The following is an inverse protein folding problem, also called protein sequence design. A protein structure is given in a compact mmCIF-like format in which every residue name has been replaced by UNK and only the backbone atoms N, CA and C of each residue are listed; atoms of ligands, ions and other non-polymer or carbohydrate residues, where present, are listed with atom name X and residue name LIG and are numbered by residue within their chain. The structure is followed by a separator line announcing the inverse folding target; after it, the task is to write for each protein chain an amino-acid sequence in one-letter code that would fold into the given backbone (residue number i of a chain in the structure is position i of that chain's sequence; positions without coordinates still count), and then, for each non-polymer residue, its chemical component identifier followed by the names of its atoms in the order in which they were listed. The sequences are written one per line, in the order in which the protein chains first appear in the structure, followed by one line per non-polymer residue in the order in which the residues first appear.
data_IF_612690725543
#
_entry.id   IF_612690725543
#
_cell.length_a   1.000
_cell.length_b   1.000
_cell.length_c   1.000
_cell.angle_alpha   90.00
_cell.angle_beta   90.00
_cell.angle_gamma   90.00
#
_symmetry.space_group_name_H-M   'P 1'
#
loop_
_entity.id
_entity.type
_entity.pdbx_description
1 polymer ?
#
# COMPACT_ATOMS: atom_id res chain seq x y z
N UNK A 1 -21.68 3.68 -3.81
CA UNK A 1 -22.78 3.10 -3.38
C UNK A 1 -24.09 4.34 -2.84
N UNK A 2 -25.07 4.29 -1.93
CA UNK A 2 -25.90 5.51 -1.35
C UNK A 2 -25.44 6.65 -0.92
N UNK A 3 -24.05 7.19 -0.80
CA UNK A 3 -23.62 8.37 -0.82
C UNK A 3 -23.81 8.60 -2.51
N UNK A 4 -23.38 8.41 -2.79
CA UNK A 4 -22.90 8.89 -4.03
C UNK A 4 -24.59 9.12 -4.93
N UNK A 5 -25.13 7.86 -4.73
CA UNK A 5 -26.06 8.01 -5.21
C UNK A 5 -27.11 9.51 -4.98
N UNK A 6 -27.32 9.72 -3.87
CA UNK A 6 -27.97 10.84 -3.78
C UNK A 6 -27.29 12.32 -3.62
N UNK A 7 -26.29 12.22 -4.76
CA UNK A 7 -25.85 13.45 -5.11
C UNK A 7 -25.54 13.47 -6.65
N UNK A 8 -26.59 14.85 -6.61
CA UNK A 8 -27.19 15.37 -8.14
C UNK A 8 -26.19 16.65 -8.09
N UNK A 9 -25.13 16.79 -8.60
CA UNK A 9 -24.02 17.64 -8.51
C UNK A 9 -23.90 18.35 -9.97
N UNK A 10 -23.80 19.36 -10.62
CA UNK A 10 -23.32 19.18 -12.07
C UNK A 10 -22.07 18.92 -12.36
N UNK A 11 -21.47 17.63 -11.85
CA UNK A 11 -19.88 16.81 -12.09
C UNK A 11 -20.30 16.25 -11.97
N UNK A 12 -21.27 15.41 -12.30
CA UNK A 12 -22.16 13.66 -11.93
C UNK A 12 -22.70 13.41 -10.25
N UNK A 13 -22.72 12.27 -10.15
CA UNK A 13 -22.96 11.64 -8.65
C UNK A 13 -21.54 10.80 -8.59
N UNK A 14 -20.67 10.78 -9.12
CA UNK A 14 -19.59 9.62 -8.79
C UNK A 14 -18.56 10.18 -8.43
N UNK A 15 -18.28 10.90 -9.85
CA UNK A 15 -16.75 12.14 -9.74
C UNK A 15 -16.65 12.73 -8.60
N UNK A 16 -17.36 13.51 -7.75
CA UNK A 16 -16.98 13.95 -6.45
C UNK A 16 -16.35 13.05 -5.89
N UNK A 17 -16.87 12.08 -5.43
CA UNK A 17 -16.98 10.64 -4.22
C UNK A 17 -15.50 10.08 -4.72
N UNK A 18 -15.28 10.04 -5.75
CA UNK A 18 -13.71 9.72 -6.48
C UNK A 18 -12.80 10.53 -6.74
N UNK A 19 -13.27 11.69 -6.21
CA UNK A 19 -11.66 12.93 -6.27
C UNK A 19 -11.67 12.87 -4.49
N UNK A 20 -12.67 13.63 -3.54
CA UNK A 20 -12.54 13.27 -2.54
C UNK A 20 -11.99 12.18 -2.12
N UNK A 21 -12.31 10.82 -2.14
CA UNK A 21 -11.74 9.79 -1.37
C UNK A 21 -10.10 9.36 -1.90
N UNK A 22 -9.79 9.64 -3.43
CA UNK A 22 -8.22 9.86 -3.74
C UNK A 22 -7.48 10.45 -3.26
N UNK A 23 -8.21 11.66 -3.34
CA UNK A 23 -6.93 12.95 -2.35
C UNK A 23 -6.85 12.29 -0.89
N UNK A 24 -7.69 12.10 -0.23
CA UNK A 24 -7.55 11.55 1.09
C UNK A 24 -6.92 10.56 1.28
N UNK A 25 -6.86 9.47 0.63
CA UNK A 25 -6.56 8.09 0.17
C UNK A 25 -4.97 9.10 0.14
N UNK A 26 -4.37 9.76 -0.48
CA UNK A 26 -2.75 10.12 -0.59
C UNK A 26 -2.32 10.87 0.09
N UNK A 27 -2.98 11.39 0.25
CA UNK A 27 -2.53 12.50 1.86
C UNK A 27 -2.63 11.24 3.43
N UNK A 28 -2.77 10.69 3.62
CA UNK A 28 -2.90 9.67 4.26
C UNK A 28 -2.07 8.48 4.37
N UNK A 29 -1.44 8.65 2.58
CA UNK A 29 -0.15 7.36 2.98
C UNK A 29 0.84 8.35 2.65
N UNK A 30 0.49 9.06 2.81
CA UNK A 30 1.95 10.21 3.23
C UNK A 30 2.41 10.36 4.53
N UNK A 31 0.97 10.83 5.10
CA UNK A 31 1.16 10.73 6.64
C UNK A 31 1.55 9.70 7.32
N UNK A 32 1.29 8.70 6.83
CA UNK A 32 1.64 6.91 7.14
C UNK A 32 2.73 6.99 7.13
N UNK A 33 3.61 7.32 6.63
CA UNK A 33 5.06 7.07 6.22
C UNK A 33 5.89 8.25 7.06
N UNK A 34 5.22 9.42 7.50
CA UNK A 34 5.57 10.20 8.45
C UNK A 34 5.83 10.02 10.00
N UNK A 35 4.71 9.09 9.98
CA UNK A 35 4.68 8.16 11.54
C UNK A 35 5.90 6.99 11.47
N UNK A 36 5.84 6.55 10.46
CA UNK A 36 6.88 5.54 10.70
C UNK A 36 8.73 6.15 10.45
N UNK A 37 8.64 6.84 9.78
CA UNK A 37 9.94 8.06 10.11
C UNK A 37 10.26 8.49 11.69
N UNK A 38 9.13 8.48 12.24
CA UNK A 38 8.77 9.08 13.47
C UNK A 38 9.23 8.01 14.47
N UNK A 39 9.00 7.11 14.22
CA UNK A 39 9.18 5.38 14.92
C UNK A 39 10.42 5.39 15.12
N UNK A 40 10.99 5.24 13.27
CA UNK A 40 12.59 5.28 13.16
C UNK A 40 13.60 6.26 14.04
N UNK A 41 13.39 7.09 13.96
CA UNK A 41 13.99 8.05 14.88
C UNK A 41 14.07 8.07 16.82
N UNK A 42 12.79 7.13 17.03
CA UNK A 42 12.92 6.36 18.11
C UNK A 42 13.96 5.11 18.04
N UNK A 43 14.64 5.11 17.00
CA UNK A 43 15.64 3.89 17.38
C UNK A 43 17.32 4.22 17.52
N UNK A 44 17.84 5.76 17.59
CA UNK A 44 18.60 6.30 18.39
C UNK A 44 20.15 6.02 17.28
N UNK A 45 19.67 6.12 15.71
CA UNK A 45 20.30 5.86 14.68
C UNK A 45 20.39 4.50 14.16
N UNK A 46 20.24 3.22 15.06
CA UNK A 46 20.05 2.03 14.88
C UNK A 46 19.67 1.05 14.04
N UNK A 47 18.80 1.48 13.19
CA UNK A 47 18.16 1.94 11.96
C UNK A 47 19.19 1.96 10.39
N UNK A 48 20.49 2.68 10.98
CA UNK A 48 21.23 2.37 9.70
C UNK A 48 21.42 1.13 9.48
N UNK A 49 22.17 1.05 7.83
CA UNK A 49 22.71 0.08 7.22
C UNK A 49 23.68 -0.13 6.96
N UNK A 50 24.92 -1.15 7.65
CA UNK A 50 26.15 -1.01 7.30
C UNK A 50 26.80 -0.23 7.92
N UNK A 51 26.33 0.41 9.08
CA UNK A 51 27.04 1.71 10.12
C UNK A 51 27.49 0.27 11.11
N UNK A 52 28.91 0.38 11.44
CA UNK A 52 29.11 -0.06 12.40
C UNK A 52 28.57 0.58 13.94
N UNK A 53 28.63 1.68 14.30
CA UNK A 53 28.05 2.88 15.56
C UNK A 53 26.47 2.09 15.35
N UNK A 54 25.70 1.95 14.27
CA UNK A 54 24.64 1.49 14.48
C UNK A 54 24.49 -0.17 15.14
N UNK A 55 25.25 -0.72 14.60
CA UNK A 55 25.57 -2.09 15.26
C UNK A 55 25.85 -2.22 16.84
N UNK A 56 26.99 -1.07 17.38
CA UNK A 56 27.31 -1.21 18.59
C UNK A 56 25.99 -0.83 19.11
N UNK A 57 25.03 0.01 18.71
CA UNK A 57 23.83 0.50 19.71
C UNK A 57 22.99 -0.56 20.23
N UNK A 58 22.82 -1.79 18.70
CA UNK A 58 21.94 -2.59 18.79
C UNK A 58 22.95 -3.74 19.59
N UNK A 59 23.86 -3.81 19.55
CA UNK A 59 24.85 -5.13 20.74
C UNK A 59 24.50 -4.67 22.12
N UNK A 60 24.62 -2.95 22.28
CA UNK A 60 24.70 -2.90 23.36
C UNK A 60 23.44 -2.72 24.51
N UNK A 61 22.09 -2.50 23.54
CA UNK A 61 20.83 -3.06 23.84
C UNK A 61 20.78 -4.72 24.33
N UNK A 62 21.31 -5.38 23.05
CA UNK A 62 20.19 -6.66 22.90
C UNK A 62 21.78 -7.98 23.30
N UNK A 63 22.60 -7.16 23.63
CA UNK A 63 23.74 -8.41 24.30
C UNK A 63 23.62 -9.44 24.98
N UNK A 64 22.78 -9.49 26.52
CA UNK A 64 22.54 -10.16 26.95
C UNK A 64 20.94 -10.91 27.25
N UNK A 65 20.36 -11.24 25.89
CA UNK A 65 19.31 -11.37 25.61
C UNK A 65 19.02 -12.59 24.82
N UNK A 66 18.48 -14.14 24.80
CA UNK A 66 18.06 -14.34 24.20
C UNK A 66 17.17 -14.43 22.82
N UNK A 67 17.54 -14.24 21.62
CA UNK A 67 17.09 -14.55 20.25
C UNK A 67 16.99 -15.16 19.77
N UNK A 68 16.44 -15.38 18.16
CA UNK A 68 16.17 -16.83 17.50
C UNK A 68 16.37 -16.62 16.39
N UNK A 69 17.49 -17.02 15.55
CA UNK A 69 17.75 -17.06 14.04
C UNK A 69 16.33 -17.36 13.37
N UNK A 70 16.46 -16.65 11.84
CA UNK A 70 15.18 -16.91 10.97
C UNK A 70 14.73 -19.19 10.90
N UNK A 71 16.31 -19.61 11.27
CA UNK A 71 15.74 -21.31 11.16
C UNK A 71 15.17 -21.42 12.38
N UNK A 72 15.19 -20.84 13.60
CA UNK A 72 14.30 -20.62 14.77
C UNK A 72 15.51 -21.53 16.11
N UNK A 73 16.89 -21.39 15.62
CA UNK A 73 18.27 -21.70 16.53
C UNK A 73 18.44 -20.56 17.61
N UNK A 74 18.47 -20.82 18.91
CA UNK A 74 18.28 -19.52 20.06
C UNK A 74 20.05 -19.48 20.16
N UNK A 75 20.40 -17.89 20.37
CA UNK A 75 21.23 -17.27 20.68
C UNK A 75 21.58 -16.07 21.47
N UNK A 76 22.46 -15.93 21.83
CA UNK A 76 22.67 -14.62 22.54
C UNK A 76 24.08 -14.02 22.39
N UNK A 77 23.69 -12.74 22.09
CA UNK A 77 25.04 -11.67 21.08
C UNK A 77 26.19 -11.80 21.59
N UNK A 78 26.53 -11.83 23.17
CA UNK A 78 27.50 -11.87 24.32
C UNK A 78 28.04 -12.76 23.92
N UNK A 79 27.22 -14.21 24.07
CA UNK A 79 28.47 -15.69 23.89
C UNK A 79 28.92 -16.12 22.37
N UNK A 80 28.56 -14.63 21.48
CA UNK A 80 28.71 -15.64 20.15
C UNK A 80 29.89 -14.53 19.36
N UNK A 81 29.40 -13.44 19.76
CA UNK A 81 30.49 -12.56 19.27
C UNK A 81 31.26 -11.50 19.77
N UNK A 82 32.03 -10.87 19.64
CA UNK A 82 32.58 -9.30 20.71
C UNK A 82 31.51 -8.26 20.29
N UNK A 83 31.35 -7.46 20.55
CA UNK A 83 30.59 -6.34 20.08
C UNK A 83 31.86 -5.45 18.80
N UNK A 84 32.66 -5.22 18.66
CA UNK A 84 33.74 -5.24 17.06
C UNK A 84 33.21 -5.98 16.64
N UNK A 85 33.24 -7.51 16.66
CA UNK A 85 33.02 -8.89 15.48
C UNK A 85 31.50 -8.11 15.09
N UNK A 86 30.95 -8.03 15.81
CA UNK A 86 28.98 -7.71 15.76
C UNK A 86 28.84 -6.25 14.55
N UNK A 87 29.67 -5.52 15.04
CA UNK A 87 30.27 -4.04 14.25
C UNK A 87 30.58 -3.78 13.22
N UNK A 88 31.30 -5.15 12.79
CA UNK A 88 31.79 -5.29 11.22
C UNK A 88 31.03 -5.66 10.53
N UNK A 89 30.11 -6.54 11.10
CA UNK A 89 29.11 -7.29 10.11
C UNK A 89 28.45 -6.81 9.33
N UNK A 90 28.79 -6.86 7.80
CA UNK A 90 27.79 -6.09 6.74
C UNK A 90 26.68 -7.07 5.67
N UNK A 91 25.62 -6.07 5.88
CA UNK A 91 24.63 -7.29 4.94
C UNK A 91 24.87 -7.58 4.18
N UNK A 92 26.15 -7.16 3.22
CA UNK A 92 26.67 -8.02 1.97
C UNK A 92 28.20 -8.19 2.13
N UNK A 93 28.39 -9.59 0.94
CA UNK A 93 30.12 -9.75 1.12
C UNK A 93 30.01 -10.34 -0.46
N UNK A 94 31.38 -10.12 -0.69
CA UNK A 94 31.57 -10.83 -2.10
C UNK A 94 31.85 -12.29 -1.63
N UNK A 95 31.61 -13.26 -2.55
CA UNK A 95 31.54 -14.86 -2.43
C UNK A 95 32.73 -15.05 -3.08
N UNK A 96 33.55 -16.13 -3.36
CA UNK A 96 34.21 -16.79 -4.36
C UNK A 96 34.27 -17.00 -5.81
N UNK A 97 33.12 -16.56 -6.05
CA UNK A 97 33.05 -16.73 -7.89
C UNK A 97 32.69 -15.01 -7.85
N UNK A 98 33.43 -14.18 -6.98
CA UNK A 98 33.38 -12.58 -7.24
C UNK A 98 32.13 -11.46 -7.29
N UNK A 99 30.98 -12.74 -6.94
CA UNK A 99 29.51 -12.10 -6.66
C UNK A 99 29.35 -11.37 -4.97
N UNK A 100 28.61 -10.15 -5.28
CA UNK A 100 28.25 -10.00 -4.11
C UNK A 100 26.97 -10.81 -3.71
N UNK A 101 27.21 -10.86 -2.84
CA UNK A 101 25.99 -11.82 -1.48
C UNK A 101 25.53 -11.40 -0.38
N UNK A 102 24.20 -11.70 -0.07
CA UNK A 102 23.77 -11.45 1.09
C UNK A 102 24.25 -12.35 2.16
N UNK A 103 25.30 -11.02 2.99
CA UNK A 103 25.40 -11.96 4.40
C UNK A 103 25.25 -12.85 5.22
N UNK A 104 25.11 -13.92 5.37
CA UNK A 104 24.89 -14.92 6.22
C UNK A 104 24.47 -14.87 7.41
N UNK A 105 25.34 -13.84 8.30
CA UNK A 105 25.93 -13.65 9.77
C UNK A 105 24.68 -12.61 10.06
N UNK A 106 25.12 -11.56 8.71
CA UNK A 106 23.81 -10.83 9.13
C UNK A 106 22.42 -10.42 9.05
N UNK A 107 22.32 -11.64 8.30
CA UNK A 107 20.87 -12.23 8.51
C UNK A 107 20.37 -13.26 9.64
N UNK A 108 20.74 -14.06 9.73
CA UNK A 108 20.78 -14.78 11.25
C UNK A 108 21.21 -13.98 12.80
N UNK A 109 22.71 -13.01 12.53
CA UNK A 109 22.10 -12.71 14.22
C UNK A 109 22.33 -10.69 14.07
N UNK A 110 22.40 -10.49 12.59
CA UNK A 110 21.95 -8.52 12.88
C UNK A 110 20.62 -8.31 12.77
N UNK A 111 19.73 -9.16 11.96
CA UNK A 111 18.41 -8.81 11.27
C UNK A 111 17.64 -8.94 12.45
N UNK A 112 17.81 -10.06 13.42
CA UNK A 112 16.63 -10.73 14.54
C UNK A 112 17.28 -9.55 15.64
N UNK A 113 18.34 -9.41 15.94
CA UNK A 113 18.86 -8.23 17.10
C UNK A 113 18.56 -6.69 16.87
N UNK A 114 18.28 -6.50 15.48
CA UNK A 114 17.41 -4.95 14.66
C UNK A 114 16.62 -4.85 15.29
N UNK A 115 15.61 -6.45 15.17
CA UNK A 115 14.20 -6.59 15.45
C UNK A 115 13.78 -6.20 16.88
N UNK A 116 14.56 -7.37 17.39
CA UNK A 116 14.38 -6.96 19.18
C UNK A 116 14.38 -5.83 19.24
N UNK A 117 15.21 -4.97 18.87
CA UNK A 117 15.88 -3.81 19.73
C UNK A 117 14.51 -2.66 19.27
N UNK A 118 14.30 -2.62 17.91
CA UNK A 118 12.90 -2.15 17.53
C UNK A 118 11.29 -2.96 18.04
N UNK A 119 11.72 -3.52 18.11
CA UNK A 119 9.84 -4.16 18.99
C UNK A 119 9.90 -3.95 20.71
N UNK A 120 10.94 -3.78 21.43
CA UNK A 120 11.34 -3.34 22.47
C UNK A 120 11.12 -1.41 22.92
N UNK A 121 11.63 -1.04 21.59
CA UNK A 121 11.70 0.58 21.41
C UNK A 121 9.91 0.87 21.09
N UNK A 122 9.13 0.14 20.30
CA UNK A 122 8.03 0.28 19.51
C UNK A 122 6.95 0.24 21.19
N UNK A 123 7.46 -0.88 22.21
CA UNK A 123 6.90 -1.38 23.14
C UNK A 123 7.12 0.37 24.28
N UNK A 124 8.32 0.51 24.45
CA UNK A 124 8.43 1.97 25.57
C UNK A 124 7.70 2.90 24.99
N UNK A 125 7.81 2.87 23.56
CA UNK A 125 7.07 4.32 22.27
C UNK A 125 5.69 3.80 21.85
N UNK A 126 4.54 3.38 22.42
CA UNK A 126 3.53 3.11 21.54
C UNK A 126 2.95 4.01 21.04
N UNK A 127 2.67 5.29 21.01
CA UNK A 127 2.09 6.22 20.54
C UNK A 127 2.34 6.40 18.91
N UNK A 128 3.24 6.14 18.56
CA UNK A 128 3.50 6.00 16.86
C UNK A 128 2.87 5.14 16.02
N UNK A 129 2.95 3.45 17.06
CA UNK A 129 2.16 2.32 16.51
C UNK A 129 0.51 2.80 16.47
N UNK A 130 0.31 3.47 17.39
CA UNK A 130 -1.21 3.30 17.88
C UNK A 130 -1.70 4.91 16.63
N UNK A 131 -0.61 5.55 16.36
CA UNK A 131 -0.69 6.67 15.37
C UNK A 131 -0.84 5.89 13.85
N UNK A 132 0.09 4.75 13.49
CA UNK A 132 0.00 4.13 12.38
C UNK A 132 -1.05 3.40 12.18
N UNK A 133 -1.32 2.84 13.47
CA UNK A 133 -3.14 2.18 13.15
C UNK A 133 -3.90 2.72 12.79
N UNK A 134 -4.25 3.63 13.45
CA UNK A 134 -5.45 4.88 13.45
C UNK A 134 -4.92 5.34 11.64
N UNK A 135 -3.79 6.05 11.07
CA UNK A 135 -3.95 6.06 9.40
C UNK A 135 -4.25 5.04 8.71
N UNK A 136 -3.92 4.03 9.27
CA UNK A 136 -4.11 2.82 8.24
C UNK A 136 -5.25 2.58 8.21
N UNK A 137 -6.42 2.54 8.85
CA UNK A 137 -7.64 2.51 8.93
C UNK A 137 -8.23 3.56 7.96
N UNK A 138 -7.73 5.06 8.00
CA UNK A 138 -8.30 6.37 7.49
C UNK A 138 -8.01 5.90 6.07
N UNK A 139 -7.26 5.04 5.92
CA UNK A 139 -6.39 4.86 4.43
C UNK A 139 -7.17 3.76 4.09
N UNK A 140 -7.42 2.66 4.71
CA UNK A 140 -8.80 1.95 4.65
C UNK A 140 -10.08 1.86 3.94
N UNK A 141 -10.51 3.06 4.74
CA UNK A 141 -11.90 3.79 4.63
C UNK A 141 -11.88 4.73 3.70
N UNK A 142 -10.66 5.63 3.64
CA UNK A 142 -10.97 6.01 2.25
C UNK A 142 -10.50 5.36 0.58
N UNK A 143 -9.91 4.31 0.82
CA UNK A 143 -10.19 3.34 -0.36
C UNK A 143 -11.17 2.95 -0.65
N UNK A 144 -12.18 2.08 0.37
CA UNK A 144 -13.07 1.52 0.57
C UNK A 144 -14.72 2.61 -0.46
N UNK A 145 -14.05 4.00 0.09
CA UNK A 145 -15.30 5.22 0.14
C UNK A 145 -14.91 5.34 -1.20
N UNK A 146 -14.12 5.50 -1.81
CA UNK A 146 -13.84 5.59 -3.45
C UNK A 146 -13.95 4.39 -4.87
N UNK A 147 -13.66 3.74 -4.07
CA UNK A 147 -13.63 2.40 -4.74
C UNK A 147 -15.01 1.99 -5.33
N UNK A 148 -15.38 2.06 -4.06
CA UNK A 148 -17.53 1.43 -4.72
C UNK A 148 -17.41 2.50 -5.89
N UNK A 149 -18.12 4.29 -5.44
CA UNK A 149 -18.42 5.09 -6.79
C UNK A 149 -17.35 4.57 -8.35
N UNK A 150 -16.21 4.48 -8.26
CA UNK A 150 -14.75 4.47 -9.20
C UNK A 150 -15.54 3.33 -10.17
N UNK A 151 -15.65 1.78 -9.89
CA UNK A 151 -16.55 0.89 -10.30
C UNK A 151 -18.09 1.00 -10.88
N UNK A 152 -18.82 1.32 -10.00
CA UNK A 152 -20.06 1.59 -10.32
C UNK A 152 -20.51 2.79 -11.54
N UNK A 153 -19.09 3.81 -11.59
CA UNK A 153 -18.88 4.58 -13.27
C UNK A 153 -19.19 4.19 -14.31
N UNK A 154 -18.80 3.02 -14.39
CA UNK A 154 -18.30 1.69 -15.49
C UNK A 154 -19.92 1.16 -16.32
N UNK A 155 -20.55 1.04 -15.29
CA UNK A 155 -22.12 0.55 -16.09
C UNK A 155 -22.56 1.82 -15.89
N UNK A 156 -22.24 3.24 -15.67
CA UNK A 156 -23.52 4.09 -15.69
C UNK A 156 -22.92 4.77 -16.90
N UNK A 157 -22.11 4.87 -17.50
CA UNK A 157 -20.99 5.50 -18.64
C UNK A 157 -21.22 4.30 -20.07
N UNK A 158 -21.68 3.08 -19.71
CA UNK A 158 -21.21 2.33 -20.87
C UNK A 158 -22.50 1.66 -21.01
N UNK A 159 -23.30 1.00 -22.77
CA UNK A 159 -24.56 0.63 -22.57
C UNK A 159 -24.14 -1.16 -22.35
N UNK A 160 -25.47 -1.51 -22.11
CA UNK A 160 -25.50 -2.95 -21.31
C UNK A 160 -24.90 -4.23 -22.51
N UNK A 161 -24.98 -4.09 -24.03
CA UNK A 161 -24.06 -5.17 -24.49
C UNK A 161 -22.22 -5.13 -24.37
N UNK A 162 -21.82 -4.31 -23.83
CA UNK A 162 -20.69 -3.28 -24.02
C UNK A 162 -19.80 -3.44 -22.27
N UNK A 163 -21.06 -3.88 -21.71
CA UNK A 163 -20.41 -3.80 -20.16
C UNK A 163 -19.20 -4.99 -19.69
N UNK A 164 -19.58 -6.42 -20.47
CA UNK A 164 -19.06 -6.91 -19.92
C UNK A 164 -17.58 -6.92 -20.93
N UNK A 165 -17.01 -6.45 -21.93
CA UNK A 165 -15.89 -6.17 -22.31
C UNK A 165 -15.44 -4.65 -21.36
N UNK A 166 -16.22 -4.24 -20.91
CA UNK A 166 -15.69 -2.64 -20.36
C UNK A 166 -15.24 -3.30 -18.91
N UNK A 167 -15.78 -4.13 -18.16
CA UNK A 167 -15.58 -5.04 -16.64
C UNK A 167 -13.75 -5.58 -17.07
N UNK A 168 -13.93 -6.40 -18.29
CA UNK A 168 -12.71 -6.98 -18.78
C UNK A 168 -11.27 -5.71 -18.75
N UNK A 169 -11.65 -4.86 -19.23
CA UNK A 169 -10.67 -3.90 -19.19
C UNK A 169 -10.13 -3.39 -17.82
N UNK A 170 -11.09 -3.11 -16.79
CA UNK A 170 -11.12 -2.23 -15.97
C UNK A 170 -10.40 -3.37 -14.96
N UNK A 171 -10.48 -5.05 -14.91
CA UNK A 171 -9.77 -6.24 -13.91
C UNK A 171 -8.27 -5.90 -14.53
N UNK A 172 -8.48 -5.97 -16.34
CA UNK A 172 -6.77 -5.74 -16.84
C UNK A 172 -6.07 -4.31 -16.37
N UNK A 173 -6.61 -3.58 -16.21
CA UNK A 173 -5.82 -2.34 -15.96
C UNK A 173 -5.23 -2.59 -14.27
N UNK A 174 -6.34 -2.89 -13.66
CA UNK A 174 -6.41 -3.06 -12.28
C UNK A 174 -4.83 -4.23 -11.68
N UNK A 175 -5.27 -5.28 -12.30
CA UNK A 175 -3.89 -6.25 -12.57
C UNK A 175 -2.83 -5.69 -12.86
N UNK A 176 -2.35 -4.46 -14.11
CA UNK A 176 -1.57 -3.69 -14.49
C UNK A 176 -1.11 -2.73 -13.57
N UNK A 177 -1.96 -1.92 -12.61
CA UNK A 177 -1.65 -1.42 -11.71
C UNK A 177 -0.99 -2.29 -10.26
N UNK A 178 -1.31 -3.19 -10.17
CA UNK A 178 -0.84 -4.22 -8.68
C UNK A 178 0.85 -4.43 -9.46
N UNK A 179 0.69 -4.55 -11.09
CA UNK A 179 2.35 -5.28 -11.24
C UNK A 179 3.22 -3.89 -11.07
N UNK A 180 2.64 -2.65 -11.48
CA UNK A 180 3.07 -1.48 -11.42
C UNK A 180 3.75 -0.91 -9.97
N UNK A 181 2.68 -1.65 -8.85
CA UNK A 181 3.50 -0.98 -7.51
C UNK A 181 4.59 -1.84 -7.13
N UNK A 182 4.29 -3.44 -7.26
CA UNK A 182 5.39 -4.56 -7.31
C UNK A 182 6.71 -4.35 -7.75
N UNK A 183 7.03 -3.95 -8.75
CA UNK A 183 7.52 -3.54 -10.08
C UNK A 183 8.41 -2.15 -8.99
N UNK A 184 7.83 -1.29 -8.75
CA UNK A 184 8.41 0.02 -7.90
C UNK A 184 8.61 -0.62 -6.96
N UNK A 185 7.65 -1.31 -5.81
CA UNK A 185 8.98 -2.10 -4.20
C UNK A 185 10.15 -2.69 -4.97
N UNK A 186 10.19 -3.48 -5.57
CA UNK A 186 11.16 -4.56 -6.22
C UNK A 186 11.86 -3.07 -6.25
N UNK A 187 12.25 -1.54 -7.21
CA UNK A 187 13.20 -1.37 -7.51
C UNK A 187 13.63 -0.59 -6.16
N UNK A 188 12.21 -0.27 -4.88
CA UNK A 188 13.52 0.07 -3.92
C UNK A 188 13.77 -0.56 -2.63
N UNK A 189 13.48 -2.09 -3.39
CA UNK A 189 13.93 -3.50 -2.43
C UNK A 189 13.35 -3.56 -1.01
N UNK A 190 12.06 -3.28 -1.21
CA UNK A 190 11.35 -2.94 0.69
C UNK A 190 11.02 -4.12 0.71
N UNK A 191 11.21 -5.91 -0.05
CA UNK A 191 11.53 -7.10 0.12
C UNK A 191 12.68 -7.37 0.66
N UNK A 192 13.55 -6.78 0.68
CA UNK A 192 15.48 -6.77 0.91
C UNK A 192 15.46 -7.35 2.72
N UNK A 193 15.76 -8.40 3.23
CA UNK A 193 16.18 -8.14 4.91
C UNK A 193 16.52 -7.24 5.03
N UNK A 194 18.10 -6.95 4.60
CA UNK A 194 18.95 -5.67 4.67
C UNK A 194 17.91 -4.47 5.05
N UNK A 195 16.37 -4.44 4.34
CA UNK A 195 15.91 -3.04 4.41
C UNK A 195 14.99 -3.14 5.51
N UNK A 196 14.87 -4.27 6.45
CA UNK A 196 14.18 -4.04 7.46
C UNK A 196 13.40 -3.15 8.21
N UNK A 197 14.31 -1.93 8.00
CA UNK A 197 13.91 -0.61 9.20
C UNK A 197 14.85 0.56 8.30
N UNK A 198 14.19 0.07 6.99
CA UNK A 198 13.75 1.38 6.13
C UNK A 198 13.24 2.49 6.13
N UNK A 199 13.54 3.37 5.71
CA UNK A 199 12.09 4.89 5.68
C UNK A 199 11.34 4.17 4.58
N UNK A 200 10.11 4.25 4.49
CA UNK A 200 9.23 4.08 3.28
C UNK A 200 8.98 5.54 2.72
N UNK A 201 8.87 6.86 3.20
CA UNK A 201 8.71 8.20 2.72
C UNK A 201 8.93 7.74 1.29
N UNK A 202 10.22 7.62 1.35
CA UNK A 202 10.36 7.80 -0.67
C UNK A 202 9.21 6.83 -1.52
N UNK A 203 9.54 5.42 -0.81
CA UNK A 203 8.42 4.90 -1.63
C UNK A 203 6.83 5.17 -1.82
N UNK A 204 6.14 5.12 -0.28
CA UNK A 204 4.77 6.20 -0.26
C UNK A 204 4.61 7.42 -1.47
N UNK A 205 5.72 8.19 -1.01
CA UNK A 205 5.58 9.90 -1.88
C UNK A 205 5.24 9.05 -3.65
N UNK A 206 6.54 8.26 -3.93
CA UNK A 206 5.93 7.64 -5.17
C UNK A 206 4.84 7.30 -5.70
N UNK A 207 4.12 6.23 -4.59
CA UNK A 207 3.01 5.54 -5.20
C UNK A 207 2.03 6.76 -4.42
N UNK A 208 2.12 7.61 -4.10
CA UNK A 208 0.63 9.05 -3.55
C UNK A 208 0.82 9.55 -4.42
N UNK A 209 2.30 9.92 -5.24
CA UNK A 209 2.18 10.73 -6.90
C UNK A 209 1.69 10.15 -7.89
N UNK A 210 1.43 9.27 -8.10
CA UNK A 210 0.86 8.03 -8.95
C UNK A 210 -0.43 8.18 -9.22
N UNK A 211 -1.22 8.31 -7.70
CA UNK A 211 -2.77 8.05 -7.08
C UNK A 211 -3.07 9.76 -7.46
N UNK A 212 -2.29 10.51 -7.41
CA UNK A 212 -2.77 12.02 -7.79
C UNK A 212 -2.60 12.33 -9.32
N UNK A 213 -1.19 11.66 -9.78
CA UNK A 213 -1.28 11.72 -11.60
C UNK A 213 -3.02 11.22 -12.14
N UNK A 214 -2.66 9.76 -11.94
CA UNK A 214 -4.18 8.85 -12.26
C UNK A 214 -5.39 9.89 -11.94
N UNK A 215 -5.61 10.50 -10.93
CA UNK A 215 -6.72 11.36 -10.23
C UNK A 215 -6.81 12.71 -11.00
N UNK A 216 -5.48 12.79 -11.89
CA UNK A 216 -5.02 14.28 -12.62
C UNK A 216 -5.74 13.73 -14.25
N UNK A 217 -5.35 12.80 -14.65
CA UNK A 217 -5.54 12.27 -16.06
C UNK A 217 -7.27 11.99 -15.99
N UNK A 218 -7.49 11.25 -15.17
CA UNK A 218 -9.18 11.11 -14.71
C UNK A 218 -9.71 12.28 -14.70
N UNK A 219 -9.47 13.48 -14.32
CA UNK A 219 -10.41 14.88 -14.41
C UNK A 219 -10.32 15.16 -15.05
N UNK A 220 -9.01 15.09 -16.28
CA UNK A 220 -8.94 16.02 -17.39
C UNK A 220 -9.62 15.45 -18.54
N UNK A 221 -9.76 13.71 -18.17
CA UNK A 221 -10.29 12.93 -19.57
C UNK A 221 -11.70 12.24 -19.45
N UNK A 222 -12.21 12.50 -18.20
CA UNK A 222 -13.64 11.51 -17.86
C UNK A 222 -14.86 12.95 -17.11
N UNK A 223 -15.49 13.20 -18.46
CA UNK A 223 -16.78 14.49 -17.86
C UNK A 223 -18.29 13.26 -18.15
N UNK A 224 -17.88 13.03 -16.67
CA UNK A 224 -19.54 11.84 -16.34
C UNK A 224 -20.80 12.53 -16.88
N UNK A 225 -21.13 13.93 -16.73
CA UNK A 225 -22.67 13.83 -17.13
C UNK A 225 -22.77 13.89 -18.88
N UNK A 226 -21.56 13.73 -19.48
CA UNK A 226 -21.19 13.59 -21.16
C UNK A 226 -21.97 12.40 -20.93
N UNK A 227 -20.72 11.40 -20.61
CA UNK A 227 -20.74 10.15 -20.97
C UNK A 227 -21.85 9.46 -20.43
N UNK A 228 -22.59 9.76 -19.52
CA UNK A 228 -23.64 9.22 -19.06
C UNK A 228 -25.28 9.68 -20.23
N UNK A 229 -25.20 11.07 -20.65
CA UNK A 229 -25.76 11.54 -21.66
C UNK A 229 -25.53 10.97 -23.16
N UNK A 230 -24.39 10.97 -23.02
CA UNK A 230 -23.96 9.69 -24.77
C UNK A 230 -24.57 8.07 -24.75
N UNK A 231 -23.98 7.44 -23.36
CA UNK A 231 -25.01 6.64 -22.81
C UNK A 231 -26.33 6.61 -23.74
N UNK A 232 -27.05 7.22 -22.55
CA UNK A 232 -28.41 7.29 -22.35
C UNK A 232 -28.94 7.73 -24.24
N UNK A 233 -28.12 8.28 -25.25
CA UNK A 233 -28.56 8.25 -26.51
C UNK A 233 -28.19 7.44 -27.54
N UNK A 234 -27.25 7.13 -26.90
CA UNK A 234 -26.85 4.94 -27.83
C UNK A 234 -27.88 4.06 -27.68
N UNK A 235 -28.45 3.93 -26.40
CA UNK A 235 -29.23 3.04 -25.67
C UNK A 235 -30.55 3.11 -26.54
N UNK A 236 -31.14 4.43 -26.70
CA UNK A 236 -32.20 4.90 -27.05
C UNK A 236 -32.01 4.67 -28.46
N UNK A 237 -30.98 5.05 -29.53
CA UNK A 237 -30.71 4.51 -31.01
C UNK A 237 -30.88 3.03 -31.03
N UNK A 238 -30.66 1.96 -30.28
CA UNK A 238 -30.20 0.65 -30.68
C UNK A 238 -31.41 -0.38 -29.94
N UNK A 239 -32.60 0.78 -29.42
CA UNK A 239 -33.35 0.17 -28.28
C UNK A 239 -33.58 -0.47 -27.22
N UNK A 240 -32.25 -0.15 -26.76
CA UNK A 240 -31.98 -1.25 -25.61
C UNK A 240 -32.33 -0.96 -24.50
N UNK A 241 -33.61 -1.18 -23.78
CA UNK A 241 -33.66 -0.98 -22.66
C UNK A 241 -33.40 -1.38 -21.68
N UNK A 242 -32.51 0.18 -20.78
CA UNK A 242 -31.88 0.14 -19.74
C UNK A 242 -33.60 0.08 -18.58
N UNK A 243 -34.05 -0.70 -18.68
CA UNK A 243 -34.67 -1.07 -17.52
C UNK A 243 -34.24 -0.70 -16.21
N UNK A 244 -34.68 -0.01 -15.23
CA UNK A 244 -33.92 -0.38 -13.35
C UNK A 244 -33.16 -1.31 -13.10
N UNK A 245 -32.01 -1.27 -12.81
CA UNK A 245 -31.38 -2.32 -12.64
C UNK A 245 -31.52 -1.90 -10.91
N UNK A 246 -32.63 -2.80 -10.26
CA UNK A 246 -32.57 -2.75 -9.21
C UNK A 246 -34.12 -1.72 -8.60
N UNK A 247 -35.39 -2.98 -8.18
CA UNK A 247 -36.43 -2.37 -7.65
C UNK A 247 -37.56 -2.88 -8.77
N UNK A 248 -37.77 -3.54 -9.52
CA UNK A 248 -38.96 -3.89 -9.90
C UNK A 248 -38.85 -5.48 -9.10
N UNK A 249 -40.21 -6.32 -8.14
CA UNK A 249 -39.90 -7.65 -7.64
C UNK A 249 -40.86 -8.20 -8.97
N UNK A 250 -40.49 -9.53 -9.49
CA UNK A 250 -40.36 -10.24 -10.92
C UNK A 250 -41.67 -10.13 -10.28
N UNK A 251 -42.77 -9.41 -11.14
CA UNK A 251 -44.02 -10.41 -11.09
C UNK A 251 -43.92 -11.65 -11.96
N UNK A 252 -44.67 -12.34 -10.49
CA UNK A 252 -44.77 -13.61 -10.40
C UNK A 252 -45.80 -14.00 -11.90
N UNK A 253 -45.44 -14.47 -13.03
CA UNK A 253 -46.53 -15.03 -13.92
C UNK A 253 -46.74 -16.09 -13.63
N UNK A 254 -47.99 -16.10 -13.20
CA UNK A 254 -49.03 -17.13 -13.54
C UNK A 254 -49.08 -17.93 -14.45
N UNK A 255 -48.26 -19.19 -14.37
CA UNK A 255 -48.61 -20.57 -15.04
C UNK A 255 -50.29 -20.64 -15.09
N UNK A 256 -51.07 -20.20 -16.25
CA UNK A 256 -52.14 -20.75 -16.60
C UNK A 256 -51.72 -21.96 -17.81
#
# INVERSE_FOLDING_TARGET
GAISDKHTGKRGSRTPVILIGTIVAAIAFISLSLVDDAQLKNLDGAAAIDDPAALRIVYQKEADRTLKTPDGETFVLEDTFTEDEFAAITSQVTNAEGKTVTNHDYTNYVVPARQAYAHQTTLQHPGALIGFIALLLVVLVAMATFRSPAVALMPDVTIKPLRSKANAVINLMGTGGGILVLAIGMGFATSSVRNSLMSYTAYFSVIAGLMVLALLIFRLTVNEPKFVAEMQADSKRFGIDHGADGDTPVASGKLG
#
